data_IF_509686122684
#
_entry.id   IF_509686122684
#
_cell.length_a   1.000
_cell.length_b   1.000
_cell.length_c   1.000
_cell.angle_alpha   90.00
_cell.angle_beta   90.00
_cell.angle_gamma   90.00
#
_symmetry.space_group_name_H-M   'P 1'
#
loop_
_entity.id
_entity.type
_entity.pdbx_description
1 polymer ?
#
# COMPACT_ATOMS: atom_id res chain seq x y z
N UNK A 1 -18.14 -12.72 -10.82
CA UNK A 1 -17.50 -12.55 -11.29
C UNK A 1 -17.38 -13.03 -12.98
N UNK A 2 -17.44 -14.38 -12.84
CA UNK A 2 -17.26 -15.02 -14.22
C UNK A 2 -18.35 -14.31 -15.57
N UNK A 3 -19.70 -14.33 -14.59
CA UNK A 3 -20.62 -13.80 -16.00
C UNK A 3 -20.51 -12.22 -16.18
N UNK A 4 -19.81 -11.27 -15.46
CA UNK A 4 -19.31 -10.36 -15.71
C UNK A 4 -17.96 -10.32 -16.82
N UNK A 5 -17.14 -11.12 -16.95
CA UNK A 5 -15.90 -11.44 -17.45
C UNK A 5 -15.98 -11.57 -19.02
N UNK A 6 -17.40 -12.48 -19.45
CA UNK A 6 -18.00 -13.00 -20.18
C UNK A 6 -18.66 -11.48 -21.46
N UNK A 7 -19.08 -10.53 -20.58
CA UNK A 7 -19.61 -9.43 -21.26
C UNK A 7 -18.50 -8.09 -21.59
N UNK A 8 -17.06 -8.35 -21.41
CA UNK A 8 -16.41 -7.38 -21.22
C UNK A 8 -15.44 -8.05 -22.00
N UNK A 9 -14.22 -6.91 -22.37
CA UNK A 9 -13.03 -7.60 -23.45
C UNK A 9 -11.89 -7.64 -22.47
N UNK A 10 -11.84 -7.01 -21.36
CA UNK A 10 -10.93 -6.81 -19.86
C UNK A 10 -11.18 -6.55 -18.80
N UNK A 11 -11.02 -7.60 -17.87
CA UNK A 11 -11.18 -7.05 -16.46
C UNK A 11 -9.61 -6.69 -15.71
N UNK A 12 -9.77 -4.93 -15.29
CA UNK A 12 -8.37 -4.92 -14.36
C UNK A 12 -8.74 -5.03 -13.09
N UNK A 13 -7.47 -6.27 -12.83
CA UNK A 13 -7.36 -6.34 -11.31
C UNK A 13 -6.64 -5.37 -10.15
N UNK A 14 -7.19 -4.32 -9.70
CA UNK A 14 -6.19 -3.16 -9.12
C UNK A 14 -5.77 -3.68 -7.90
N UNK A 15 -4.52 -4.57 -8.21
CA UNK A 15 -3.70 -5.59 -6.84
C UNK A 15 -3.01 -4.26 -6.52
N UNK A 16 -3.64 -3.16 -5.78
CA UNK A 16 -2.66 -2.42 -5.17
C UNK A 16 -3.46 -1.68 -4.33
N UNK A 17 -2.99 -1.40 -2.57
CA UNK A 17 -3.93 -0.29 -1.74
C UNK A 17 -3.92 -1.73 -0.81
N UNK A 18 -2.96 -3.15 -0.94
CA UNK A 18 -3.10 -3.91 0.52
C UNK A 18 -3.15 -3.55 1.84
N UNK A 19 -2.15 -2.02 2.38
CA UNK A 19 -2.62 -1.57 3.32
C UNK A 19 -2.94 -0.06 2.77
N UNK A 20 -4.18 0.73 3.01
CA UNK A 20 -4.72 1.20 2.63
C UNK A 20 -4.17 3.30 3.05
N UNK A 21 -4.73 3.95 2.94
CA UNK A 21 -4.33 5.64 3.40
C UNK A 21 -4.95 5.64 5.26
N UNK A 22 -5.93 4.97 5.35
CA UNK A 22 -6.99 4.74 6.88
C UNK A 22 -6.60 4.00 7.33
N UNK A 23 -5.48 2.69 6.86
CA UNK A 23 -5.20 1.92 8.20
C UNK A 23 -4.09 2.44 9.80
N UNK A 24 -4.41 1.61 10.12
CA UNK A 24 -4.08 1.99 11.73
C UNK A 24 -2.58 1.80 11.86
N UNK A 25 -2.50 0.73 10.85
CA UNK A 25 -0.66 -0.40 11.00
C UNK A 25 -0.46 -0.07 9.29
N UNK A 26 1.55 0.26 9.56
CA UNK A 26 1.94 0.89 8.68
C UNK A 26 1.99 -0.63 7.65
N UNK A 27 2.21 -0.98 6.20
CA UNK A 27 2.60 -1.59 5.57
C UNK A 27 3.08 -1.58 4.14
N UNK A 28 2.99 -2.21 3.47
CA UNK A 28 3.13 -2.18 1.75
C UNK A 28 1.76 -1.83 1.35
N UNK A 29 2.21 -1.01 -0.40
CA UNK A 29 1.22 -0.99 -1.25
C UNK A 29 0.77 -1.87 -2.22
N UNK A 30 2.01 -2.83 -2.34
CA UNK A 30 1.75 -3.99 -2.71
C UNK A 30 2.82 -4.63 -2.84
N UNK A 31 2.73 -5.84 -1.86
CA UNK A 31 3.85 -6.86 -1.72
C UNK A 31 3.74 -7.82 -2.75
N UNK A 32 4.23 -8.38 -3.62
CA UNK A 32 4.43 -9.33 -4.37
C UNK A 32 3.96 -10.68 -4.29
N UNK A 33 3.92 -11.14 -2.89
CA UNK A 33 2.95 -12.58 -2.45
C UNK A 33 1.48 -11.81 -2.21
N UNK A 34 1.20 -11.24 -1.55
CA UNK A 34 -0.49 -10.48 -2.14
C UNK A 34 -0.82 -10.49 -3.37
N UNK A 35 -0.15 -9.34 -4.48
CA UNK A 35 -0.40 -9.61 -5.86
C UNK A 35 -0.56 -11.04 -6.67
N UNK A 36 0.21 -11.68 -6.12
CA UNK A 36 0.28 -13.24 -7.17
C UNK A 36 -1.28 -13.68 -6.43
N UNK A 37 -0.92 -14.04 -5.10
CA UNK A 37 -2.55 -14.87 -4.43
C UNK A 37 -3.64 -14.32 -5.49
N UNK A 38 -3.73 -12.48 -5.22
CA UNK A 38 -5.34 -12.14 -5.65
C UNK A 38 -5.26 -12.05 -7.69
N UNK A 39 -4.24 -12.43 -7.93
CA UNK A 39 -4.34 -12.81 -9.41
C UNK A 39 -4.38 -14.17 -9.73
N UNK A 40 -4.46 -15.26 -9.09
CA UNK A 40 -4.24 -16.33 -9.02
C UNK A 40 -5.79 -16.91 -8.59
N UNK A 41 -5.96 -16.17 -7.89
CA UNK A 41 -7.69 -16.49 -7.13
C UNK A 41 -8.72 -15.52 -8.51
N UNK A 42 -8.32 -14.50 -8.92
CA UNK A 42 -8.86 -13.97 -10.26
C UNK A 42 -9.47 -15.01 -11.69
N UNK A 43 -8.01 -16.20 -11.79
CA UNK A 43 -8.21 -16.46 -12.59
C UNK A 43 -8.55 -17.49 -12.80
N UNK A 44 -9.69 -18.52 -11.43
CA UNK A 44 -10.49 -19.16 -11.30
C UNK A 44 -12.00 -18.92 -11.75
N UNK A 45 -12.24 -17.16 -12.52
CA UNK A 45 -13.32 -17.02 -12.62
C UNK A 45 -13.20 -15.68 -14.02
N UNK A 46 -11.98 -15.33 -14.46
CA UNK A 46 -11.66 -14.79 -14.98
C UNK A 46 -10.76 -15.34 -16.46
N UNK A 47 -11.05 -15.75 -17.38
CA UNK A 47 -9.81 -15.78 -18.67
C UNK A 47 -8.49 -15.22 -18.74
N UNK A 48 -7.42 -15.71 -18.64
CA UNK A 48 -6.07 -14.94 -18.32
C UNK A 48 -5.84 -13.89 -19.54
N UNK A 49 -6.03 -14.02 -20.99
CA UNK A 49 -5.57 -13.22 -21.86
C UNK A 49 -6.68 -11.69 -22.00
N UNK A 50 -8.11 -12.20 -20.81
CA UNK A 50 -8.67 -10.87 -20.69
C UNK A 50 -8.01 -10.27 -19.12
N UNK A 51 -7.49 -10.66 -18.34
CA UNK A 51 -7.21 -10.50 -17.01
C UNK A 51 -5.66 -9.44 -17.04
N UNK A 52 -6.26 -8.25 -16.45
CA UNK A 52 -4.80 -7.15 -16.56
C UNK A 52 -4.56 -6.58 -15.47
N UNK A 53 -3.39 -6.72 -14.93
CA UNK A 53 -2.69 -6.90 -13.77
C UNK A 53 -2.33 -5.09 -13.46
N UNK A 54 -3.13 -4.61 -12.41
CA UNK A 54 -2.94 -3.10 -12.20
C UNK A 54 -2.23 -3.19 -10.98
N UNK A 55 -1.25 -2.46 -11.54
CA UNK A 55 0.13 -2.07 -10.46
C UNK A 55 0.29 -0.61 -9.61
N UNK A 56 0.92 -0.45 -8.94
CA UNK A 56 0.89 1.06 -8.24
C UNK A 56 2.25 1.34 -8.90
N UNK A 57 2.44 2.87 -9.41
CA UNK A 57 3.39 3.69 -9.60
C UNK A 57 3.96 4.45 -8.11
N UNK A 58 3.14 4.45 -7.36
CA UNK A 58 3.28 4.80 -5.57
C UNK A 58 3.43 3.63 -4.34
N UNK A 59 3.93 4.61 -3.43
CA UNK A 59 4.09 3.90 -2.51
C UNK A 59 3.74 4.67 -0.79
N UNK A 60 3.68 4.51 -0.18
CA UNK A 60 3.33 4.73 1.92
C UNK A 60 4.70 5.28 2.28
N UNK A 61 4.53 6.57 2.69
CA UNK A 61 4.98 6.96 4.27
C UNK A 61 4.32 6.81 4.95
N UNK A 62 4.83 6.38 6.41
CA UNK A 62 4.36 5.87 7.30
C UNK A 62 5.03 6.61 7.93
N UNK A 63 4.22 7.76 8.58
CA UNK A 63 4.57 8.39 10.23
C UNK A 63 3.94 7.27 11.56
N UNK A 64 4.76 7.14 11.73
CA UNK A 64 4.28 6.14 12.92
C UNK A 64 4.62 6.82 14.41
N UNK A 65 3.53 7.57 15.18
CA UNK A 65 3.72 8.28 16.43
C UNK A 65 2.72 7.60 17.38
N UNK A 66 3.54 7.19 18.61
CA UNK A 66 2.53 6.43 19.76
C UNK A 66 2.08 5.36 19.21
N UNK A 67 2.26 4.13 18.61
CA UNK A 67 1.85 2.87 18.24
C UNK A 67 0.42 3.63 16.90
N UNK A 68 0.33 4.82 16.90
CA UNK A 68 -0.48 5.23 15.49
C UNK A 68 -0.06 5.50 13.97
N UNK A 69 -0.44 4.80 12.93
CA UNK A 69 0.76 4.55 11.63
C UNK A 69 -0.52 6.03 11.04
N UNK A 70 0.36 6.84 10.11
CA UNK A 70 -0.21 7.68 9.62
C UNK A 70 0.22 7.67 7.91
N UNK A 71 -0.25 6.90 6.69
CA UNK A 71 -0.29 6.77 5.70
C UNK A 71 -0.30 7.79 4.92
N UNK A 72 0.56 8.56 4.42
CA UNK A 72 1.36 9.50 2.99
C UNK A 72 1.47 8.65 1.79
N UNK A 73 1.04 9.16 0.63
CA UNK A 73 1.12 8.64 -0.80
C UNK A 73 2.17 9.11 -1.29
N UNK A 74 3.40 8.54 -1.68
CA UNK A 74 4.32 9.03 -1.98
C UNK A 74 4.62 8.52 -3.85
N UNK A 75 4.89 9.27 -4.63
CA UNK A 75 5.22 8.72 -6.18
C UNK A 75 6.41 8.02 -6.69
N UNK A 76 6.71 7.65 -7.36
CA UNK A 76 7.84 6.74 -7.32
C UNK A 76 8.80 7.66 -7.57
N UNK A 77 8.55 8.42 -8.78
CA UNK A 77 9.11 9.52 -9.02
C UNK A 77 9.90 10.53 -7.97
N UNK A 78 9.68 10.52 -6.49
CA UNK A 78 9.60 11.28 -5.49
C UNK A 78 10.51 10.92 -4.06
N UNK A 79 11.11 9.38 -4.54
CA UNK A 79 11.42 8.66 -3.98
C UNK A 79 12.96 8.84 -3.60
N UNK A 80 13.87 9.42 -4.63
CA UNK A 80 15.23 9.42 -4.84
C UNK A 80 15.44 10.92 -3.53
N UNK A 81 14.85 11.14 -4.57
CA UNK A 81 14.58 12.85 -3.34
C UNK A 81 14.48 12.53 -1.57
N UNK A 82 13.83 11.61 -1.74
CA UNK A 82 13.15 12.08 0.09
C UNK A 82 14.15 10.96 0.97
N UNK A 83 14.89 9.42 -0.02
CA UNK A 83 15.63 8.95 0.33
C UNK A 83 17.37 8.94 0.39
N UNK A 84 17.29 9.62 -0.90
CA UNK A 84 18.93 10.08 -0.90
C UNK A 84 19.90 9.60 0.56
N UNK A 85 19.94 10.49 1.53
CA UNK A 85 20.05 10.31 2.92
C UNK A 85 20.47 8.90 3.26
N UNK A 86 19.25 8.30 2.85
CA UNK A 86 18.95 6.72 3.43
C UNK A 86 19.47 5.53 3.03
N UNK A 87 19.54 5.72 1.91
CA UNK A 87 19.71 4.49 0.58
C UNK A 87 21.00 3.04 1.55
N UNK A 88 21.84 3.58 2.50
CA UNK A 88 22.46 2.62 3.25
C UNK A 88 21.69 2.12 4.25
N UNK A 89 20.60 2.52 4.67
CA UNK A 89 19.74 1.70 5.35
C UNK A 89 18.85 1.02 4.63
N UNK A 90 18.56 0.83 3.71
CA UNK A 90 17.49 -0.19 3.00
C UNK A 90 17.88 -1.43 2.89
N UNK A 91 17.10 -2.27 3.24
CA UNK A 91 16.91 -3.73 3.39
C UNK A 91 15.85 -3.81 2.46
N UNK A 92 16.28 -5.19 1.54
CA UNK A 92 15.65 -6.49 1.07
C UNK A 92 14.47 -6.94 1.82
N UNK A 93 13.59 -6.94 1.54
CA UNK A 93 12.23 -8.01 2.36
C UNK A 93 12.30 -9.25 0.99
N UNK A 94 12.96 -10.23 1.39
CA UNK A 94 12.78 -11.54 0.40
C UNK A 94 11.56 -11.52 0.41
N UNK A 95 10.92 -11.62 1.67
CA UNK A 95 9.59 -12.42 1.20
C UNK A 95 8.45 -11.54 1.10
N UNK A 96 8.29 -9.88 1.02
CA UNK A 96 7.57 -9.58 0.48
C UNK A 96 7.98 -8.84 -0.94
N UNK A 97 9.27 -9.31 -1.34
CA UNK A 97 10.10 -8.83 -2.44
C UNK A 97 9.59 -6.86 -2.94
N UNK A 98 10.09 -6.72 -1.35
CA UNK A 98 10.11 -4.93 -1.62
C UNK A 98 11.49 -4.05 -0.30
N UNK A 99 12.25 -3.41 -0.88
CA UNK A 99 12.86 -2.83 -0.12
C UNK A 99 12.03 -1.95 0.58
N UNK A 100 12.89 -1.91 1.94
CA UNK A 100 12.13 -1.72 3.31
C UNK A 100 13.02 -0.65 4.07
N UNK A 101 12.95 0.53 4.72
CA UNK A 101 13.35 1.47 5.85
C UNK A 101 12.74 2.02 6.52
N UNK A 102 13.45 1.83 8.13
CA UNK A 102 12.73 2.60 8.66
C UNK A 102 13.99 3.59 9.20
N UNK A 103 13.55 4.97 9.40
CA UNK A 103 14.02 6.11 9.48
C UNK A 103 13.38 6.39 11.31
N UNK A 104 14.30 6.76 12.47
CA UNK A 104 13.58 7.45 13.70
C UNK A 104 13.74 8.90 13.65
N UNK A 105 12.13 9.25 14.41
CA UNK A 105 11.83 10.46 14.24
C UNK A 105 12.14 10.78 15.82
N UNK A 106 12.01 12.05 15.89
CA UNK A 106 11.77 12.84 17.78
C UNK A 106 10.24 12.38 18.63
N UNK A 107 9.15 11.80 17.16
CA UNK A 107 8.25 11.40 17.91
C UNK A 107 7.35 9.60 17.42
N UNK A 108 8.72 8.85 16.80
CA UNK A 108 8.10 7.54 16.72
C UNK A 108 9.43 7.00 15.31
N UNK A 109 8.92 6.87 14.17
CA UNK A 109 9.47 6.08 13.14
C UNK A 109 8.60 6.63 11.78
N UNK A 110 9.41 6.60 11.09
CA UNK A 110 8.96 6.81 9.54
C UNK A 110 9.38 5.98 8.71
N UNK A 111 8.78 4.61 7.93
CA UNK A 111 8.46 3.51 7.59
C UNK A 111 8.09 3.69 6.14
N UNK A 112 8.81 2.89 5.12
CA UNK A 112 8.54 2.72 4.15
C UNK A 112 8.27 1.14 3.28
N UNK A 113 7.67 1.13 2.38
CA UNK A 113 8.34 -0.34 1.70
C UNK A 113 8.35 0.15 0.28
N UNK A 114 9.39 -0.15 -0.60
CA UNK A 114 9.62 0.83 -2.02
C UNK A 114 8.76 -0.34 -2.74
N UNK A 115 7.40 0.59 -3.72
CA UNK A 115 7.79 0.34 -5.35
C UNK A 115 8.79 0.72 -6.11
N UNK A 116 9.53 0.21 -6.64
CA UNK A 116 10.26 0.48 -7.46
C UNK A 116 10.79 -0.55 -8.75
N UNK A 117 11.93 -0.24 -10.09
CA UNK A 117 11.84 -1.22 -10.57
C UNK A 117 12.27 -2.56 -10.61
N UNK A 118 12.89 -3.26 -9.28
CA UNK A 118 12.64 -4.57 -9.18
C UNK A 118 11.45 -4.92 -8.36
N UNK A 119 10.79 -4.35 -7.35
CA UNK A 119 9.28 -5.06 -7.13
C UNK A 119 8.39 -5.37 -8.81
N UNK A 120 8.50 -3.74 -9.00
CA UNK A 120 7.57 -3.75 -10.35
C UNK A 120 7.97 -4.89 -11.57
N UNK A 121 9.32 -4.96 -11.44
CA UNK A 121 9.85 -6.20 -12.61
C UNK A 121 9.40 -7.23 -12.58
N UNK A 122 9.24 -8.24 -11.57
CA UNK A 122 8.89 -9.37 -10.54
C UNK A 122 6.96 -9.07 -10.93
N UNK A 123 6.48 -8.08 -10.57
CA UNK A 123 4.89 -8.44 -10.72
C UNK A 123 4.80 -8.38 -12.69
N UNK A 124 5.75 -7.74 -13.29
CA UNK A 124 5.77 -7.85 -14.83
C UNK A 124 5.65 -9.06 -15.11
N UNK A 125 6.65 -9.80 -14.42
CA UNK A 125 7.30 -11.24 -14.84
C UNK A 125 5.72 -11.96 -14.48
N UNK A 126 5.12 -11.61 -13.67
CA UNK A 126 3.83 -12.42 -13.31
C UNK A 126 2.83 -12.43 -14.61
N UNK A 127 2.88 -11.14 -15.25
CA UNK A 127 1.87 -11.20 -16.25
C UNK A 127 2.34 -12.25 -17.21
N UNK A 128 3.33 -12.21 -17.55
CA UNK A 128 4.21 -12.84 -18.53
C UNK A 128 3.74 -14.69 -18.30
N UNK A 129 4.55 -14.74 -16.81
CA UNK A 129 4.21 -16.00 -15.85
C UNK A 129 2.53 -16.18 -16.42
N UNK A 130 1.59 -15.41 -16.06
CA UNK A 130 0.21 -16.07 -15.84
C UNK A 130 -0.18 -15.93 -17.17
N UNK A 131 0.33 -15.61 -18.48
CA UNK A 131 -0.20 -15.08 -20.00
C UNK A 131 -1.68 -13.95 -19.71
N UNK A 132 -1.09 -13.08 -18.67
CA UNK A 132 -2.17 -12.11 -18.71
C UNK A 132 -2.68 -11.35 -19.78
N UNK A 133 -3.39 -10.18 -20.28
CA UNK A 133 -3.97 -9.69 -21.32
C UNK A 133 -3.14 -8.47 -21.18
N UNK A 134 -2.03 -8.19 -20.04
CA UNK A 134 -1.37 -6.69 -19.83
C UNK A 134 -1.04 -6.61 -18.18
N UNK A 135 -0.51 -5.40 -18.40
CA UNK A 135 -0.83 -4.40 -17.04
C UNK A 135 -1.57 -3.47 -16.87
N UNK A 136 -1.39 -2.52 -16.58
CA UNK A 136 -2.33 -1.25 -15.92
C UNK A 136 -1.45 -0.83 -14.93
N UNK A 137 -1.15 0.95 -14.96
CA UNK A 137 -1.00 1.48 -13.52
C UNK A 137 -1.16 2.55 -13.58
N UNK A 138 -1.86 2.72 -12.00
CA UNK A 138 -1.96 3.78 -11.24
C UNK A 138 -0.84 4.29 -10.70
N UNK A 139 -0.52 6.01 -10.72
CA UNK A 139 -0.91 5.91 -12.04
C UNK A 139 0.27 6.76 -12.61
N UNK A 140 -0.37 7.46 -14.32
CA UNK A 140 0.47 8.18 -15.47
C UNK A 140 1.20 9.34 -14.36
N UNK A 141 2.09 10.13 -14.48
CA UNK A 141 2.91 11.17 -14.18
C UNK A 141 3.56 11.05 -12.51
N UNK A 142 3.31 9.49 -12.37
CA UNK A 142 4.20 9.17 -10.93
C UNK A 142 5.14 7.92 -11.45
N UNK A 143 5.53 7.85 -12.32
CA UNK A 143 6.53 6.74 -12.91
C UNK A 143 7.63 7.80 -12.52
N UNK A 144 9.19 7.47 -12.35
CA UNK A 144 9.82 8.01 -12.73
C UNK A 144 10.94 7.81 -14.55
N UNK A 145 11.78 7.99 -15.12
CA UNK A 145 12.26 7.57 -16.01
C UNK A 145 12.96 6.28 -16.49
N UNK A 146 13.35 5.73 -15.36
CA UNK A 146 14.19 4.53 -15.23
C UNK A 146 12.76 3.37 -15.05
N UNK A 147 11.49 3.74 -14.84
CA UNK A 147 10.69 2.78 -15.35
C UNK A 147 10.12 2.89 -15.98
N UNK A 148 9.54 4.01 -17.11
CA UNK A 148 9.64 4.07 -18.11
C UNK A 148 10.30 3.25 -19.30
N UNK A 149 11.37 3.42 -19.21
CA UNK A 149 12.60 2.41 -19.37
C UNK A 149 12.61 1.39 -19.41
N UNK A 150 12.69 0.81 -18.42
CA UNK A 150 12.46 -0.55 -18.01
C UNK A 150 10.88 -1.18 -18.47
N UNK A 151 9.75 -0.44 -18.68
CA UNK A 151 8.76 -1.07 -19.50
C UNK A 151 9.26 -1.57 -20.81
N UNK A 152 9.46 -0.20 -21.57
CA UNK A 152 9.97 -0.43 -22.76
C UNK A 152 11.08 -1.23 -22.92
N UNK A 153 11.30 -1.84 -22.06
CA UNK A 153 12.44 -2.77 -22.57
C UNK A 153 13.90 -2.73 -22.60
N UNK A 154 14.26 -1.80 -22.32
CA UNK A 154 15.33 -1.30 -22.11
C UNK A 154 16.50 -1.45 -20.89
N UNK A 155 17.37 -2.21 -21.41
CA UNK A 155 17.60 -3.02 -19.84
C UNK A 155 18.58 -2.18 -19.20
N UNK A 156 18.13 -1.88 -17.96
CA UNK A 156 18.34 -1.39 -16.52
C UNK A 156 18.83 -2.17 -15.31
N UNK A 157 19.48 -2.75 -15.79
CA UNK A 157 20.17 -4.05 -14.57
C UNK A 157 19.15 -4.05 -13.52
N UNK A 158 18.30 -5.16 -13.70
CA UNK A 158 18.20 -5.77 -12.96
C UNK A 158 18.66 -7.26 -12.40
N UNK A 159 19.65 -6.26 -10.95
CA UNK A 159 20.33 -7.60 -10.41
C UNK A 159 19.31 -7.50 -9.17
N UNK A 160 18.94 -9.04 -9.34
CA UNK A 160 18.25 -10.01 -8.15
C UNK A 160 19.26 -9.09 -6.77
N UNK A 161 18.61 -8.73 -6.06
CA UNK A 161 19.49 -8.31 -4.91
C UNK A 161 20.19 -9.40 -3.98
N UNK A 162 21.20 -9.87 -3.96
CA UNK A 162 21.45 -10.38 -3.04
C UNK A 162 21.16 -10.75 -1.22
N UNK A 163 20.17 -11.42 -1.14
CA UNK A 163 19.27 -11.67 0.14
C UNK A 163 20.47 -11.37 1.18
N UNK A 164 20.25 -10.29 2.21
CA UNK A 164 20.70 -10.01 3.93
C UNK A 164 19.28 -10.89 4.20
N UNK A 165 19.49 -11.76 4.89
CA UNK A 165 18.56 -11.63 5.74
C UNK A 165 19.22 -11.30 7.07
N UNK A 166 18.13 -10.15 6.95
CA UNK A 166 17.64 -9.13 8.59
C UNK A 166 16.19 -9.95 9.12
N UNK A 167 16.62 -10.23 10.06
CA UNK A 167 15.26 -10.48 11.04
C UNK A 167 14.36 -9.01 10.79
N UNK A 168 13.36 -8.96 9.79
CA UNK A 168 12.35 -8.06 10.74
C UNK A 168 11.47 -8.59 11.11
N UNK A 169 11.17 -8.11 12.17
CA UNK A 169 10.26 -8.67 13.00
C UNK A 169 9.22 -8.78 12.04
N UNK A 170 8.35 -10.20 12.07
CA UNK A 170 7.07 -10.59 11.49
C UNK A 170 6.15 -9.53 11.66
N UNK A 171 5.38 -9.03 11.17
CA UNK A 171 4.27 -8.40 11.23
C UNK A 171 3.44 -9.58 11.59
N UNK A 172 3.08 -9.65 12.79
CA UNK A 172 1.72 -10.08 13.46
C UNK A 172 0.91 -10.11 12.45
N UNK A 173 0.61 -10.99 11.50
CA UNK A 173 -0.68 -11.44 11.04
C UNK A 173 -1.62 -12.34 11.72
N UNK A 174 -1.65 -12.17 12.16
CA UNK A 174 -3.12 -12.86 12.93
C UNK A 174 -4.05 -13.03 12.11
N UNK A 175 -4.24 -14.50 11.45
CA UNK A 175 -4.69 -14.94 10.69
C UNK A 175 -5.92 -14.29 11.12
N UNK A 176 -6.60 -13.07 10.99
CA UNK A 176 -7.71 -13.23 11.31
C UNK A 176 -9.03 -13.40 10.08
N UNK A 177 -9.63 -14.55 10.63
CA UNK A 177 -10.83 -15.20 9.99
C UNK A 177 -11.80 -13.96 9.40
N UNK A 178 -12.15 -13.66 8.25
CA UNK A 178 -12.10 -12.43 7.61
C UNK A 178 -13.54 -12.62 8.58
N UNK A 179 -13.67 -11.15 8.98
CA UNK A 179 -14.80 -10.74 10.14
C UNK A 179 -16.09 -11.31 9.00
N UNK A 180 -17.13 -11.97 10.18
CA UNK A 180 -18.60 -11.84 9.26
C UNK A 180 -19.22 -10.44 9.53
N UNK A 181 -20.31 -10.50 8.12
CA UNK A 181 -20.36 -9.48 7.59
C UNK A 181 -21.14 -8.60 8.97
N UNK A 182 -22.24 -9.44 9.97
CA UNK A 182 -22.39 -9.04 11.42
C UNK A 182 -21.55 -8.39 12.17
N UNK A 183 -20.24 -9.02 12.34
CA UNK A 183 -18.80 -8.14 12.81
C UNK A 183 -18.41 -7.05 12.35
N UNK A 184 -18.49 -7.15 10.97
CA UNK A 184 -18.26 -5.48 10.37
C UNK A 184 -19.08 -4.53 10.52
N UNK A 185 -20.55 -5.14 10.27
CA UNK A 185 -21.70 -4.30 11.26
C UNK A 185 -21.14 -3.57 11.70
N UNK A 186 -21.24 -4.34 13.42
CA UNK A 186 -21.24 -4.13 14.28
C UNK A 186 -19.75 -2.80 14.90
N UNK A 187 -18.66 -3.25 14.19
CA UNK A 187 -17.33 -2.44 13.86
C UNK A 187 -17.53 -1.15 13.77
N UNK A 188 -18.58 -1.05 12.41
CA UNK A 188 -18.98 0.11 11.88
C UNK A 188 -19.78 0.76 12.95
N UNK A 189 -20.48 0.17 13.65
CA UNK A 189 -21.83 1.02 14.34
C UNK A 189 -21.03 1.95 15.38
N UNK A 190 -19.85 0.77 16.12
CA UNK A 190 -18.90 1.66 17.21
C UNK A 190 -18.12 2.29 16.35
N UNK A 191 -17.10 2.62 15.65
CA UNK A 191 -17.03 3.72 14.75
C UNK A 191 -17.45 4.91 14.75
N UNK A 192 -19.43 4.86 14.32
CA UNK A 192 -20.12 5.88 14.41
C UNK A 192 -20.47 6.83 15.54
N UNK A 193 -19.82 6.09 16.78
CA UNK A 193 -21.12 6.36 17.98
C UNK A 193 -19.40 6.76 18.49
N UNK A 194 -18.37 6.39 18.46
CA UNK A 194 -16.87 7.25 18.64
C UNK A 194 -16.51 8.09 18.09
N UNK A 195 -17.59 8.59 17.09
CA UNK A 195 -17.26 9.62 16.18
C UNK A 195 -18.15 10.53 16.36
N UNK A 196 -19.37 10.33 17.00
CA UNK A 196 -20.64 11.13 17.09
C UNK A 196 -20.51 11.85 19.00
N UNK A 197 -19.50 10.57 19.65
CA UNK A 197 -19.39 11.04 21.15
C UNK A 197 -17.90 12.50 21.09
N UNK A 198 -17.15 12.04 19.87
CA UNK A 198 -16.18 12.87 19.87
C UNK A 198 -16.54 14.37 19.10
N UNK A 199 -17.56 14.23 18.49
CA UNK A 199 -18.03 15.50 18.04
C UNK A 199 -18.79 16.15 18.56
N UNK A 200 -19.26 15.69 19.56
CA UNK A 200 -20.18 16.12 21.20
C UNK A 200 -19.22 17.06 21.85
N UNK A 201 -18.29 15.96 22.44
CA UNK A 201 -16.96 16.48 23.42
C UNK A 201 -16.49 18.01 22.67
N UNK A 202 -16.01 18.12 21.60
CA UNK A 202 -15.53 18.64 20.97
C UNK A 202 -16.29 20.11 20.90
N UNK A 203 -17.77 19.67 20.63
CA UNK A 203 -18.58 21.19 21.09
C UNK A 203 -18.85 21.71 22.04
N UNK A 204 -18.52 20.67 23.35
CA UNK A 204 -18.82 20.80 24.81
C UNK A 204 -17.68 21.54 25.11
N UNK A 205 -16.11 21.23 24.58
CA UNK A 205 -14.90 22.13 24.69
C UNK A 205 -14.90 23.71 23.92
N UNK A 206 -15.45 23.61 23.13
CA UNK A 206 -15.59 24.94 21.89
C UNK A 206 -16.34 25.90 23.02
N UNK A 207 -17.54 25.55 23.64
CA UNK A 207 -18.60 26.05 24.12
C UNK A 207 -18.27 26.81 25.88
N UNK A 208 -17.29 25.83 26.17
CA UNK A 208 -16.60 25.86 27.67
C UNK A 208 -15.57 27.41 27.05
N UNK A 209 -14.66 26.88 26.51
CA UNK A 209 -13.62 28.06 25.97
C UNK A 209 -14.45 29.53 25.68
N UNK A 210 -15.54 29.78 24.75
CA UNK A 210 -16.46 30.62 24.38
C UNK A 210 -17.17 31.23 25.88
N UNK A 211 -17.60 30.81 26.49
CA UNK A 211 -18.18 31.29 28.07
C UNK A 211 -16.32 32.01 28.54
N UNK A 212 -15.32 30.64 29.18
CA UNK A 212 -14.59 31.31 29.58
C UNK A 212 -13.68 32.65 28.86
N UNK A 213 -13.66 32.82 28.10
CA UNK A 213 -13.20 34.20 26.92
C UNK A 213 -14.10 35.31 27.37
N UNK A 214 -16.02 34.75 27.39
CA UNK A 214 -16.83 36.24 27.87
C UNK A 214 -16.57 36.16 28.85
N UNK A 215 -15.99 35.86 29.89
CA UNK A 215 -15.71 35.99 31.29
C UNK A 215 -14.40 36.86 31.76
N UNK A 216 -13.20 36.64 30.66
CA UNK A 216 -12.23 37.73 31.05
C UNK A 216 -11.99 38.65 30.68
N UNK A 217 -13.32 39.04 29.83
CA UNK A 217 -14.07 40.80 28.99
C UNK A 217 -14.38 41.35 29.93
#
# INVERSE_FOLDING_TARGET
RSAFSNSVDYVVLMAYDETWAKSTTAGPVASYPWVRNHTERMLSEVQSHKLVLGVPFYMRLWHDTNGYAKGVRLAMKNTGTYFANHKDKMTWDDRLKLYYVSIPTSSGSDRIWFEDNTSLGLKLDLVKELKLGGFAAWRKGFEDESTIAMIQGKDLGRGIPKSTTVDVPEPVVEETKPLTKLEQYKLRLEEKEKAKAAKAEAKRKAKEEKELAKRKA
#
